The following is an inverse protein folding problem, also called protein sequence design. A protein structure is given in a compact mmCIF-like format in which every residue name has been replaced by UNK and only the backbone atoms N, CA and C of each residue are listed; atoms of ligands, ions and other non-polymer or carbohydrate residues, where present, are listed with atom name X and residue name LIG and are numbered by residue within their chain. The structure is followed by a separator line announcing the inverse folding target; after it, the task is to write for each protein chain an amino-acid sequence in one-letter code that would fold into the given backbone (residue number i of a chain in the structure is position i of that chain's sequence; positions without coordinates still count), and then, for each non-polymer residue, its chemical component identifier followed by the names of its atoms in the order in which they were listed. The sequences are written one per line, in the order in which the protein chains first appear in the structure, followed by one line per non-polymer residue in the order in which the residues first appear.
data_IF_724615851216
#
_entry.id   IF_724615851216
#
_cell.length_a   1.000
_cell.length_b   1.000
_cell.length_c   1.000
_cell.angle_alpha   90.00
_cell.angle_beta   90.00
_cell.angle_gamma   90.00
#
_symmetry.space_group_name_H-M   'P 1'
#
loop_
_entity.id
_entity.type
_entity.pdbx_description
1 polymer ?
#
# COMPACT_ATOMS: atom_id res chain seq x y z
N UNK A 1 28.24 -11.92 -25.93
CA UNK A 1 27.81 -10.09 -26.35
C UNK A 1 28.56 -9.98 -27.45
N UNK A 2 29.94 -9.83 -27.56
CA UNK A 2 30.92 -9.69 -28.30
C UNK A 2 30.64 -10.45 -30.02
N UNK A 3 30.53 -11.91 -29.65
CA UNK A 3 29.93 -12.67 -30.83
C UNK A 3 28.37 -11.99 -31.77
N UNK A 4 27.55 -11.51 -31.21
CA UNK A 4 26.88 -10.68 -31.24
C UNK A 4 26.99 -9.49 -31.89
N UNK A 5 27.80 -8.77 -31.65
CA UNK A 5 28.31 -7.28 -31.75
C UNK A 5 29.33 -7.76 -33.42
N UNK A 6 30.05 -8.81 -33.46
CA UNK A 6 30.43 -9.10 -34.59
C UNK A 6 29.30 -9.35 -35.99
N UNK A 7 28.24 -10.06 -35.20
CA UNK A 7 27.66 -10.66 -36.80
C UNK A 7 26.79 -9.45 -36.93
N UNK A 8 26.42 -8.44 -36.33
CA UNK A 8 26.08 -6.77 -36.70
C UNK A 8 26.19 -6.20 -36.99
N UNK A 9 28.20 -6.23 -36.76
CA UNK A 9 28.96 -4.97 -37.88
C UNK A 9 29.50 -5.71 -39.32
N UNK A 10 29.24 -7.02 -39.23
CA UNK A 10 29.63 -7.63 -40.60
C UNK A 10 28.13 -7.42 -41.58
N UNK A 11 26.69 -7.20 -40.88
CA UNK A 11 26.21 -7.46 -41.84
C UNK A 11 25.69 -5.88 -41.99
N UNK A 12 25.32 -5.44 -43.17
CA UNK A 12 24.95 -4.17 -43.65
C UNK A 12 23.57 -3.33 -43.05
N UNK A 13 23.56 -3.67 -41.51
CA UNK A 13 22.73 -3.35 -41.45
C UNK A 13 22.04 -2.08 -41.14
N UNK A 14 22.73 -1.06 -41.01
CA UNK A 14 22.16 -0.33 -41.01
C UNK A 14 22.12 0.48 -42.69
N UNK A 15 22.23 -0.10 -43.58
CA UNK A 15 22.04 0.12 -45.31
C UNK A 15 20.78 -0.10 -45.39
N UNK A 16 20.40 -1.46 -44.47
CA UNK A 16 18.73 -2.01 -45.02
C UNK A 16 18.07 -1.21 -44.06
N UNK A 17 18.20 -0.24 -43.01
CA UNK A 17 17.78 0.51 -42.12
C UNK A 17 17.37 1.91 -42.32
N UNK A 18 18.24 2.35 -43.39
CA UNK A 18 17.60 3.86 -44.58
C UNK A 18 16.84 3.11 -45.81
N UNK A 19 17.04 2.03 -46.05
CA UNK A 19 15.88 1.63 -47.30
C UNK A 19 14.52 1.52 -46.35
N UNK A 20 14.37 0.66 -45.49
CA UNK A 20 13.58 0.60 -44.99
C UNK A 20 12.28 1.65 -45.01
N UNK A 21 11.52 1.52 -45.59
CA UNK A 21 9.87 2.88 -45.85
C UNK A 21 9.35 2.52 -44.84
N UNK A 22 8.84 1.41 -44.00
CA UNK A 22 7.95 1.22 -43.11
C UNK A 22 7.87 1.77 -42.08
N UNK A 23 9.48 2.26 -41.41
CA UNK A 23 9.27 2.77 -40.03
C UNK A 23 9.39 1.75 -39.00
N UNK A 24 8.63 0.52 -39.70
CA UNK A 24 8.72 -0.61 -38.21
C UNK A 24 9.77 -0.70 -37.56
N UNK A 25 11.22 -1.07 -37.93
CA UNK A 25 12.63 -1.34 -37.48
C UNK A 25 12.79 -0.16 -36.65
N UNK A 26 12.80 1.21 -37.23
CA UNK A 26 12.79 2.18 -36.21
C UNK A 26 11.38 2.35 -34.74
N UNK A 27 10.89 1.83 -35.02
CA UNK A 27 9.91 1.60 -33.88
C UNK A 27 10.44 0.29 -33.18
N UNK A 28 10.76 -1.18 -33.52
CA UNK A 28 10.96 -1.66 -32.62
C UNK A 28 12.66 -1.57 -31.64
N UNK A 29 13.39 -0.92 -32.62
CA UNK A 29 15.02 -0.35 -32.22
C UNK A 29 14.09 0.68 -30.69
N UNK A 30 13.46 1.35 -30.82
CA UNK A 30 13.02 2.83 -30.02
C UNK A 30 11.99 2.34 -29.27
N UNK A 31 11.31 1.08 -28.71
CA UNK A 31 10.67 0.14 -28.04
C UNK A 31 11.59 -0.44 -27.29
N UNK A 32 12.37 -0.95 -28.05
CA UNK A 32 13.82 -2.21 -27.63
C UNK A 32 15.00 -1.14 -26.22
N UNK A 33 14.98 0.08 -27.23
CA UNK A 33 15.55 0.69 -26.40
C UNK A 33 14.83 1.00 -24.87
N UNK A 34 13.70 1.55 -25.11
CA UNK A 34 13.01 1.94 -23.66
C UNK A 34 13.01 0.84 -23.19
N UNK A 35 12.86 -0.56 -23.28
CA UNK A 35 13.01 -1.49 -22.58
C UNK A 35 14.17 -1.85 -21.82
N UNK A 36 15.14 -1.77 -22.57
CA UNK A 36 16.33 -2.01 -22.03
C UNK A 36 17.09 -0.81 -20.89
N UNK A 37 16.59 0.11 -21.42
CA UNK A 37 16.99 1.35 -20.04
C UNK A 37 16.09 1.20 -18.72
N UNK A 38 14.31 0.92 -18.87
CA UNK A 38 13.98 0.63 -18.34
C UNK A 38 14.02 -0.85 -17.10
N UNK A 39 15.09 -2.06 -17.69
CA UNK A 39 15.31 -3.21 -17.29
C UNK A 39 16.85 -2.56 -16.32
N UNK A 40 17.43 -1.69 -17.25
CA UNK A 40 19.14 -1.13 -16.61
C UNK A 40 18.71 -0.31 -15.01
N UNK A 41 17.48 0.62 -15.47
CA UNK A 41 17.04 1.55 -14.02
C UNK A 41 17.05 0.34 -12.87
N UNK A 42 15.84 -0.49 -13.23
CA UNK A 42 15.37 -1.36 -12.26
C UNK A 42 16.51 -2.05 -11.82
N UNK A 43 17.43 -2.90 -12.52
CA UNK A 43 19.13 -3.30 -12.07
C UNK A 43 19.26 -2.72 -11.01
N UNK A 44 19.42 -0.71 -11.13
CA UNK A 44 20.46 -0.27 -10.37
C UNK A 44 19.57 -0.03 -9.38
N UNK A 45 18.42 0.25 -9.00
CA UNK A 45 17.58 0.60 -8.40
C UNK A 45 17.40 -0.72 -7.22
N UNK A 46 17.07 -2.21 -7.48
CA UNK A 46 17.01 -2.90 -7.16
C UNK A 46 18.43 -3.73 -6.27
N UNK A 47 19.63 -3.35 -6.93
CA UNK A 47 20.97 -3.45 -6.20
C UNK A 47 21.17 -2.46 -5.48
N UNK A 48 20.80 -1.12 -5.62
CA UNK A 48 21.38 -0.33 -4.52
C UNK A 48 20.20 -0.72 -2.80
N UNK A 49 18.65 -1.33 -3.33
CA UNK A 49 18.17 -1.42 -2.08
C UNK A 49 18.44 -3.44 -1.48
N UNK A 50 19.38 -4.28 -2.54
CA UNK A 50 20.01 -5.04 -2.16
C UNK A 50 20.94 -4.35 -0.74
N UNK A 51 22.20 -3.79 -1.31
CA UNK A 51 23.10 -3.22 -0.15
C UNK A 51 22.31 -2.32 0.87
N UNK A 52 21.38 -1.77 0.74
CA UNK A 52 20.59 -0.91 1.81
C UNK A 52 20.12 -2.08 3.06
N UNK A 53 19.73 -3.02 2.41
CA UNK A 53 19.22 -4.46 3.05
C UNK A 53 20.19 -5.34 3.74
N UNK A 54 21.42 -5.34 2.87
CA UNK A 54 22.85 -6.21 3.66
C UNK A 54 23.37 -4.87 4.82
N UNK A 55 23.08 -3.54 5.02
CA UNK A 55 23.02 -2.73 5.53
C UNK A 55 22.77 -2.53 7.01
N UNK A 56 20.92 -2.91 7.12
CA UNK A 56 20.04 -3.37 7.57
C UNK A 56 19.81 -4.28 8.52
N UNK A 57 20.54 -5.93 7.77
CA UNK A 57 20.86 -6.82 8.54
C UNK A 57 21.69 -6.63 9.53
N UNK A 58 22.99 -6.10 9.42
CA UNK A 58 24.31 -5.57 10.34
C UNK A 58 23.66 -5.03 11.88
N UNK A 59 22.66 -3.53 11.17
CA UNK A 59 22.29 -2.96 12.53
C UNK A 59 21.12 -3.64 13.07
N UNK A 60 20.09 -4.64 12.87
CA UNK A 60 19.33 -5.54 13.13
C UNK A 60 20.33 -6.57 14.25
N UNK A 61 20.85 -6.81 13.60
CA UNK A 61 21.89 -8.31 14.25
C UNK A 61 22.52 -7.76 15.68
N UNK A 62 23.12 -6.37 15.49
CA UNK A 62 23.08 -5.75 16.72
C UNK A 62 22.43 -5.15 18.28
N UNK A 63 21.14 -4.88 17.14
CA UNK A 63 20.31 -4.26 18.48
C UNK A 63 18.66 -3.87 18.07
N UNK A 64 18.15 -5.28 17.22
CA UNK A 64 17.03 -5.97 17.10
C UNK A 64 15.94 -4.82 16.02
N UNK A 65 15.19 -4.45 15.95
CA UNK A 65 14.18 -3.82 15.04
C UNK A 65 14.34 -2.03 15.68
N UNK A 66 14.33 -2.11 17.04
CA UNK A 66 14.88 -0.37 17.40
C UNK A 66 16.15 0.27 17.37
N UNK A 67 17.12 -0.78 16.65
CA UNK A 67 18.11 -0.07 16.19
C UNK A 67 18.45 0.19 14.34
N UNK A 68 17.09 0.02 13.71
CA UNK A 68 17.10 0.46 12.74
C UNK A 68 16.21 1.90 12.54
N UNK A 69 17.54 3.15 12.67
CA UNK A 69 16.97 4.06 12.40
C UNK A 69 16.81 4.48 10.94
N UNK A 70 15.65 4.25 10.99
CA UNK A 70 15.04 5.33 9.14
C UNK A 70 15.60 6.45 9.07
N UNK A 71 16.54 6.94 8.33
CA UNK A 71 17.03 8.54 7.81
C UNK A 71 16.32 8.60 6.63
N UNK A 72 15.93 8.19 5.58
CA UNK A 72 15.42 8.48 4.58
C UNK A 72 13.90 7.16 3.89
N UNK A 73 13.13 7.82 3.41
CA UNK A 73 11.82 7.14 2.94
C UNK A 73 11.96 6.84 1.01
N UNK A 74 13.48 7.12 0.73
CA UNK A 74 13.56 6.98 -0.72
C UNK A 74 13.60 5.59 -0.88
N UNK A 75 14.23 4.37 -0.09
CA UNK A 75 14.15 3.42 -0.43
C UNK A 75 12.94 2.38 0.11
N UNK A 76 13.18 1.53 -0.54
CA UNK A 76 11.56 0.47 -0.51
C UNK A 76 11.74 0.04 1.42
N UNK A 77 13.77 -0.43 0.87
CA UNK A 77 13.72 -1.48 2.50
C UNK A 77 13.22 -0.42 3.85
N UNK A 78 13.74 0.62 3.63
CA UNK A 78 13.72 1.46 4.87
C UNK A 78 12.27 1.84 4.86
N UNK A 79 11.51 2.12 4.26
CA UNK A 79 9.74 2.13 4.29
C UNK A 79 9.16 1.39 5.13
N UNK A 80 9.73 0.01 4.29
CA UNK A 80 9.24 -1.55 4.74
C UNK A 80 9.40 -1.40 6.40
N UNK A 81 10.89 -0.90 6.90
CA UNK A 81 10.65 -1.22 8.47
C UNK A 81 9.98 -0.50 9.39
N UNK A 82 10.01 0.82 9.03
CA UNK A 82 9.40 1.67 9.01
C UNK A 82 7.88 1.51 8.97
N UNK A 83 7.16 0.88 8.10
CA UNK A 83 5.96 0.91 8.47
C UNK A 83 5.53 -0.41 9.41
N UNK A 84 6.80 -1.22 9.57
CA UNK A 84 6.48 -2.37 10.41
C UNK A 84 6.65 -1.84 11.81
N UNK A 85 7.94 -0.52 12.12
CA UNK A 85 7.42 0.21 13.61
C UNK A 85 6.52 0.88 13.89
N UNK A 86 6.13 1.59 12.71
CA UNK A 86 4.57 1.96 13.22
C UNK A 86 3.68 1.52 13.46
N UNK A 87 3.55 0.09 13.04
CA UNK A 87 2.26 -1.09 13.27
C UNK A 87 2.64 -1.23 14.69
N UNK A 88 3.60 -1.57 14.99
CA UNK A 88 4.33 -2.12 15.96
C UNK A 88 3.96 -0.65 17.17
N UNK A 89 4.41 0.16 17.22
CA UNK A 89 3.70 1.21 17.46
C UNK A 89 2.30 1.57 18.29
N UNK A 90 1.66 1.39 17.53
CA UNK A 90 0.30 1.05 16.99
C UNK A 90 -0.34 0.33 17.83
N UNK A 91 0.01 -1.10 18.10
CA UNK A 91 -0.31 -1.91 18.97
C UNK A 91 -1.22 -3.13 17.86
N UNK A 92 -0.90 -3.11 16.40
CA UNK A 92 -1.47 -3.52 15.46
C UNK A 92 -0.56 -4.85 15.28
N UNK A 93 -1.21 -6.08 14.61
CA UNK A 93 -0.26 -7.16 14.05
C UNK A 93 0.31 -7.06 12.75
N UNK A 94 1.64 -6.63 13.09
CA UNK A 94 2.09 -6.22 11.48
C UNK A 94 2.14 -8.00 10.45
N UNK A 95 1.81 -7.64 9.66
CA UNK A 95 1.29 -8.99 8.13
C UNK A 95 2.30 -8.13 7.55
N UNK A 96 3.48 -8.77 7.79
CA UNK A 96 5.02 -8.70 7.79
C UNK A 96 4.98 -8.54 5.76
N UNK A 97 4.72 -9.65 5.82
CA UNK A 97 4.72 -10.43 3.93
C UNK A 97 3.61 -9.76 3.17
N UNK A 98 2.54 -9.29 3.42
CA UNK A 98 1.87 -8.43 3.07
C UNK A 98 2.30 -6.87 2.93
N UNK A 99 2.76 -6.17 4.10
CA UNK A 99 3.17 -5.07 4.24
C UNK A 99 5.00 -5.04 3.03
N UNK A 100 5.47 -6.34 3.19
CA UNK A 100 7.05 -6.40 1.88
C UNK A 100 6.43 -6.58 0.96
N UNK A 101 5.03 -7.41 0.51
CA UNK A 101 4.40 -7.27 -0.66
C UNK A 101 4.02 -5.35 -1.59
N UNK A 102 3.52 -5.13 -0.64
CA UNK A 102 3.04 -3.80 -1.12
C UNK A 102 4.10 -2.66 -1.34
N UNK A 103 4.87 -2.69 -0.71
CA UNK A 103 6.53 -2.29 -1.20
C UNK A 103 7.34 -2.44 -1.97
N UNK A 104 7.08 -3.85 -2.37
CA UNK A 104 8.14 -4.36 -3.53
C UNK A 104 7.38 -3.99 -4.50
N UNK A 105 6.02 -4.32 -4.51
CA UNK A 105 4.75 -3.97 -5.94
C UNK A 105 5.30 -3.18 -7.01
N UNK A 106 5.70 -2.32 -6.68
CA UNK A 106 6.56 -1.14 -7.32
C UNK A 106 7.45 -1.87 -8.63
N UNK A 107 8.42 -2.56 -7.88
CA UNK A 107 9.18 -2.79 -8.80
C UNK A 107 8.75 -4.16 -9.54
N UNK A 108 8.33 -5.05 -9.11
CA UNK A 108 7.50 -5.66 -10.29
C UNK A 108 6.65 -5.38 -11.12
N UNK A 109 5.64 -4.28 -10.68
CA UNK A 109 5.14 -3.57 -11.76
C UNK A 109 6.02 -3.26 -12.87
N UNK A 110 7.30 -2.49 -12.69
CA UNK A 110 8.51 -2.10 -13.66
C UNK A 110 9.04 -3.85 -14.37
N UNK A 111 8.97 -4.59 -13.44
CA UNK A 111 9.44 -5.89 -14.35
C UNK A 111 8.85 -6.23 -15.37
N UNK A 112 7.31 -6.34 -15.29
CA UNK A 112 6.23 -6.61 -15.52
C UNK A 112 5.70 -5.66 -17.39
N UNK A 113 6.53 -4.74 -16.88
CA UNK A 113 6.28 -3.39 -18.06
C UNK A 113 7.12 -3.82 -19.04
N UNK A 114 8.70 -4.00 -18.66
CA UNK A 114 9.66 -5.25 -19.41
C UNK A 114 9.28 -6.42 -20.14
N UNK A 115 8.54 -7.13 -19.58
CA UNK A 115 8.07 -8.28 -20.05
C UNK A 115 7.20 -8.30 -21.22
N UNK A 116 5.88 -7.01 -21.15
CA UNK A 116 5.13 -6.31 -22.26
C UNK A 116 6.24 -6.09 -22.83
N UNK A 117 6.50 -5.42 -23.00
CA UNK A 117 7.47 -4.24 -24.26
C UNK A 117 7.92 -5.59 -24.75
N UNK A 118 8.67 -6.89 -24.08
CA UNK A 118 9.01 -7.80 -25.01
C UNK A 118 8.46 -8.27 -26.21
N UNK A 119 7.30 -8.77 -25.22
CA UNK A 119 6.49 -10.07 -26.08
C UNK A 119 5.63 -8.33 -27.13
N UNK A 120 5.70 -7.30 -27.02
CA UNK A 120 4.81 -6.71 -28.08
C UNK A 120 6.32 -6.48 -29.00
N UNK A 121 7.30 -5.96 -28.66
CA UNK A 121 8.67 -6.64 -30.27
C UNK A 121 8.41 -7.78 -30.78
N UNK A 122 7.79 -8.62 -30.14
CA UNK A 122 7.79 -9.56 -31.04
C UNK A 122 6.38 -9.79 -31.76
N UNK A 123 5.23 -9.05 -31.21
CA UNK A 123 4.10 -8.63 -32.59
C UNK A 123 4.62 -7.71 -33.58
N UNK A 124 5.33 -6.99 -33.20
CA UNK A 124 5.75 -5.85 -34.27
C UNK A 124 6.65 -6.90 -34.97
N UNK A 125 7.63 -7.50 -34.89
CA UNK A 125 8.40 -8.24 -35.88
C UNK A 125 7.34 -8.78 -36.59
N UNK A 126 6.07 -9.68 -35.91
CA UNK A 126 5.20 -10.21 -37.34
C UNK A 126 4.76 -9.40 -38.33
N UNK A 127 4.46 -8.34 -37.60
CA UNK A 127 3.60 -7.07 -38.45
C UNK A 127 4.04 -6.99 -39.40
N UNK A 128 5.79 -6.57 -39.48
CA UNK A 128 6.64 -6.61 -40.65
C UNK A 128 6.93 -7.67 -41.16
N UNK A 129 6.76 -8.95 -41.19
CA UNK A 129 6.47 -10.13 -42.22
C UNK A 129 5.52 -10.06 -42.50
N UNK A 130 4.19 -9.64 -42.32
CA UNK A 130 3.18 -9.44 -42.98
C UNK A 130 3.24 -7.87 -44.52
N UNK A 131 3.85 -6.88 -43.90
CA UNK A 131 4.28 -5.65 -44.64
C UNK A 131 5.13 -5.70 -45.67
N UNK A 132 6.16 -7.02 -45.30
CA UNK A 132 7.35 -7.32 -46.07
C UNK A 132 6.68 -8.31 -47.19
N UNK A 133 6.00 -8.86 -46.42
CA UNK A 133 5.14 -9.78 -47.94
C UNK A 133 4.42 -9.32 -48.75
N UNK A 134 3.91 -8.21 -48.20
CA UNK A 134 3.24 -7.26 -49.23
C UNK A 134 3.38 -6.40 -49.59
N UNK A 135 5.18 -5.94 -49.79
CA UNK A 135 5.93 -5.68 -50.32
C UNK A 135 6.23 -6.81 -51.29
N UNK A 136 6.48 -7.69 -50.96
CA UNK A 136 7.13 -9.01 -51.74
C UNK A 136 5.89 -9.20 -53.08
N UNK A 137 4.94 -9.13 -52.73
CA UNK A 137 3.42 -9.55 -53.60
C UNK A 137 3.78 -8.31 -54.82
N UNK A 138 3.42 -7.23 -54.22
CA UNK A 138 3.10 -5.55 -55.16
C UNK A 138 4.65 -5.31 -55.73
N UNK A 139 5.58 -5.64 -55.80
CA UNK A 139 6.71 -6.25 -56.14
C UNK A 139 6.63 -6.76 -57.54
N UNK A 140 6.66 -7.80 -57.18
CA UNK A 140 6.08 -9.36 -57.74
C UNK A 140 4.77 -9.13 -58.97
N UNK A 141 3.41 -8.64 -58.48
CA UNK A 141 2.48 -8.43 -59.27
C UNK A 141 2.94 -7.24 -60.58
N UNK A 142 3.70 -5.79 -60.67
CA UNK A 142 4.43 -4.90 -60.80
C UNK A 142 5.38 -5.57 -61.93
N UNK A 143 5.91 -6.70 -61.34
CA UNK A 143 7.11 -6.72 -62.69
C UNK A 143 6.31 -7.90 -63.91
N UNK A 144 5.03 -8.39 -63.09
CA UNK A 144 4.39 -9.41 -64.30
C UNK A 144 3.50 -8.40 -64.84
N UNK A 145 3.20 -7.40 -64.51
CA UNK A 145 2.48 -6.54 -65.67
C UNK A 145 3.61 -6.04 -66.21
N UNK A 146 5.00 -5.43 -65.88
CA UNK A 146 6.02 -5.28 -67.10
C UNK A 146 6.27 -6.27 -67.95
N UNK A 147 6.17 -7.11 -67.83
CA UNK A 147 6.74 -8.53 -68.77
C UNK A 147 6.04 -8.36 -70.04
N UNK A 148 7.32 -8.18 -71.18
CA UNK A 148 6.89 -8.56 -72.43
C UNK A 148 7.00 -6.74 -73.02
N UNK A 149 6.91 -5.66 -71.98
CA UNK A 149 7.21 -4.57 -72.56
C UNK A 149 8.15 -3.61 -71.61
N UNK A 150 8.59 -4.00 -70.84
CA UNK A 150 9.62 -2.63 -70.76
C UNK A 150 10.38 -3.98 -69.36
N UNK A 151 11.86 -3.90 -69.62
CA UNK A 151 12.79 -4.62 -69.09
C UNK A 151 13.43 -3.65 -67.99
N UNK A 152 13.38 -2.67 -67.67
CA UNK A 152 13.59 -1.82 -66.66
C UNK A 152 12.07 -2.02 -65.25
N UNK A 153 11.59 -1.52 -65.74
CA UNK A 153 10.10 -1.88 -64.84
C UNK A 153 9.84 -3.42 -64.43
N UNK A 154 10.40 -4.53 -64.82
CA UNK A 154 10.53 -5.73 -64.47
C UNK A 154 11.80 -6.04 -63.58
N UNK A 155 12.87 -5.45 -63.76
CA UNK A 155 14.33 -5.16 -62.63
C UNK A 155 14.17 -4.79 -61.78
N UNK A 156 13.16 -3.80 -61.50
CA UNK A 156 12.81 -2.90 -60.52
C UNK A 156 11.70 -3.66 -59.45
N UNK A 157 10.39 -3.96 -60.37
CA UNK A 157 9.67 -4.53 -59.28
C UNK A 157 9.93 -5.90 -58.73
N UNK A 158 11.23 -7.00 -59.33
CA UNK A 158 11.98 -8.07 -58.93
C UNK A 158 12.97 -7.48 -57.60
N UNK A 159 13.37 -6.12 -57.77
CA UNK A 159 14.31 -5.28 -56.46
C UNK A 159 13.57 -5.18 -55.52
N UNK A 160 12.28 -4.56 -55.88
CA UNK A 160 11.65 -4.36 -54.89
C UNK A 160 10.64 -5.60 -53.84
N UNK A 161 10.71 -6.56 -54.64
CA UNK A 161 9.89 -7.91 -54.26
C UNK A 161 11.36 -8.35 -53.35
N UNK A 162 12.21 -8.57 -53.31
CA UNK A 162 13.69 -9.21 -52.65
C UNK A 162 13.48 -8.22 -52.00
N UNK A 163 13.50 -6.83 -51.49
CA UNK A 163 13.38 -5.73 -51.07
C UNK A 163 12.66 -6.32 -49.57
N UNK A 164 11.13 -6.19 -50.09
CA UNK A 164 10.32 -6.96 -49.14
C UNK A 164 10.46 -8.06 -48.61
N UNK A 165 11.27 -9.25 -49.14
CA UNK A 165 11.33 -10.38 -48.57
C UNK A 165 12.60 -9.87 -47.48
N UNK A 166 13.26 -9.31 -47.52
CA UNK A 166 15.09 -9.01 -46.59
C UNK A 166 14.05 -8.53 -45.74
N UNK A 167 12.72 -7.92 -45.76
CA UNK A 167 12.33 -7.04 -44.21
C UNK A 167 11.77 -7.56 -43.81
N UNK A 168 10.75 -8.34 -44.22
CA UNK A 168 9.98 -9.57 -43.55
C UNK A 168 10.87 -10.21 -42.95
N UNK A 169 12.02 -10.86 -43.28
CA UNK A 169 13.46 -11.75 -42.97
C UNK A 169 13.81 -10.94 -41.23
N UNK A 170 14.27 -9.80 -41.74
CA UNK A 170 14.87 -8.87 -40.59
C UNK A 170 14.29 -8.29 -39.63
N UNK A 171 13.27 -7.72 -39.80
CA UNK A 171 11.79 -7.45 -38.72
C UNK A 171 11.63 -8.45 -37.76
N UNK A 172 11.28 -9.57 -37.85
CA UNK A 172 11.07 -10.78 -37.64
C UNK A 172 12.16 -11.27 -36.68
N UNK A 173 13.30 -11.47 -37.03
CA UNK A 173 14.54 -11.92 -36.41
C UNK A 173 14.81 -10.65 -35.53
N UNK A 174 14.78 -9.41 -35.84
CA UNK A 174 14.76 -8.57 -34.61
C UNK A 174 14.14 -8.88 -33.92
N UNK A 175 12.38 -8.47 -34.10
CA UNK A 175 11.63 -8.77 -33.12
C UNK A 175 12.04 -9.92 -31.90
N UNK A 176 12.10 -11.01 -32.53
CA UNK A 176 12.10 -12.18 -31.98
C UNK A 176 13.86 -12.13 -31.27
N UNK A 177 14.35 -11.73 -31.00
CA UNK A 177 15.89 -11.99 -30.55
C UNK A 177 15.73 -10.45 -29.57
N UNK A 178 15.63 -9.07 -30.27
CA UNK A 178 15.77 -8.33 -29.37
C UNK A 178 14.36 -8.43 -28.04
N UNK A 179 13.25 -8.57 -28.71
CA UNK A 179 12.05 -8.92 -27.49
C UNK A 179 11.85 -10.75 -26.81
N UNK A 180 12.14 -11.30 -27.47
CA UNK A 180 11.47 -12.81 -26.94
C UNK A 180 12.76 -13.35 -26.55
N UNK A 181 14.45 -12.56 -26.48
CA UNK A 181 15.13 -13.17 -25.71
C UNK A 181 15.86 -12.22 -25.33
N UNK A 182 16.56 -10.81 -25.28
CA UNK A 182 17.19 -10.16 -24.37
C UNK A 182 16.48 -9.72 -23.94
N UNK A 183 15.38 -8.94 -23.94
CA UNK A 183 14.43 -8.01 -22.92
C UNK A 183 13.63 -9.18 -21.77
N UNK A 184 13.10 -10.75 -22.21
CA UNK A 184 12.43 -11.85 -21.53
C UNK A 184 13.82 -12.26 -20.96
N UNK A 185 15.31 -12.27 -21.17
CA UNK A 185 16.39 -12.52 -20.35
C UNK A 185 16.41 -11.46 -19.15
N UNK A 186 16.41 -10.28 -19.44
CA UNK A 186 16.20 -8.89 -18.43
C UNK A 186 14.97 -8.81 -17.75
N UNK A 187 13.83 -9.18 -18.18
CA UNK A 187 12.76 -8.97 -17.49
C UNK A 187 13.14 -10.29 -16.11
N UNK A 188 13.69 -11.70 -16.44
CA UNK A 188 13.83 -12.79 -15.47
C UNK A 188 14.96 -12.07 -14.93
N UNK A 189 15.58 -12.03 -14.70
CA UNK A 189 16.89 -11.37 -13.95
C UNK A 189 16.28 -10.40 -12.88
N UNK A 190 15.81 -9.33 -13.49
CA UNK A 190 15.23 -8.63 -13.20
C UNK A 190 14.43 -9.31 -10.97
N UNK A 191 13.07 -9.87 -11.97
CA UNK A 191 12.37 -10.51 -11.10
C UNK A 191 13.31 -11.41 -10.28
N UNK A 192 13.73 -12.26 -10.48
CA UNK A 192 14.61 -12.74 -9.51
C UNK A 192 15.65 -11.68 -8.56
N UNK A 193 15.68 -10.89 -8.79
CA UNK A 193 16.64 -9.93 -7.88
C UNK A 193 16.13 -9.46 -6.97
N UNK A 194 14.40 -8.96 -7.72
CA UNK A 194 13.48 -8.37 -6.58
C UNK A 194 13.14 -9.74 -5.45
N UNK A 195 13.26 -11.01 -5.97
CA UNK A 195 12.50 -12.24 -4.91
C UNK A 195 13.64 -12.12 -3.88
N UNK A 196 14.82 -11.89 -4.55
CA UNK A 196 16.00 -12.59 -3.51
C UNK A 196 16.02 -11.18 -2.76
N UNK A 197 15.46 -10.03 -3.00
CA UNK A 197 15.30 -8.58 -1.82
C UNK A 197 14.30 -9.03 -1.13
N UNK A 198 13.29 -9.69 -1.50
CA UNK A 198 12.27 -9.83 -0.85
C UNK A 198 12.72 -11.00 0.14
N UNK A 199 13.35 -12.23 0.01
CA UNK A 199 13.34 -13.09 0.87
C UNK A 199 14.18 -13.08 2.23
N UNK A 200 15.56 -11.60 1.41
CA UNK A 200 16.50 -11.50 2.32
C UNK A 200 15.90 -10.32 3.65
N UNK A 201 14.97 -9.10 2.73
CA UNK A 201 14.35 -8.62 3.87
C UNK A 201 13.34 -9.65 4.66
N UNK A 202 12.63 -10.23 4.26
CA UNK A 202 11.58 -11.06 5.00
C UNK A 202 12.37 -12.37 6.39
N UNK A 203 13.57 -12.51 5.71
CA UNK A 203 14.70 -13.35 6.74
C UNK A 203 15.32 -12.27 7.80
N UNK A 204 15.29 -11.22 7.54
CA UNK A 204 16.01 -10.08 8.59
C UNK A 204 14.99 -9.96 9.45
N UNK A 205 13.81 -9.68 9.15
CA UNK A 205 12.18 -9.46 10.01
C UNK A 205 11.70 -10.31 10.65
N UNK A 206 12.18 -11.86 10.16
CA UNK A 206 11.48 -12.81 11.18
C UNK A 206 13.00 -13.61 12.00
N UNK A 207 14.29 -13.41 11.83
CA UNK A 207 15.39 -13.58 12.51
C UNK A 207 15.45 -13.02 13.80
N UNK A 208 15.23 -11.73 13.28
CA UNK A 208 16.52 -10.06 14.42
C UNK A 208 14.49 -9.50 15.11
N UNK A 209 13.70 -9.63 13.65
CA UNK A 209 12.69 -8.54 14.36
C UNK A 209 11.33 -9.41 15.12
N UNK A 210 11.48 -10.96 15.49
CA UNK A 210 10.14 -11.94 15.22
C UNK A 210 10.10 -11.47 17.20
N UNK A 211 11.19 -11.64 17.99
CA UNK A 211 11.87 -11.00 19.34
C UNK A 211 10.88 -9.67 19.95
N UNK A 212 10.53 -9.01 19.04
CA UNK A 212 10.16 -8.04 19.40
C UNK A 212 8.53 -7.93 19.01
N UNK A 213 7.95 -8.32 18.06
CA UNK A 213 6.69 -8.93 18.01
C UNK A 213 6.11 -9.92 18.70
N UNK A 214 6.96 -10.78 19.28
CA UNK A 214 6.34 -11.70 19.95
C UNK A 214 6.22 -11.19 21.69
N UNK A 215 7.09 -10.66 22.30
CA UNK A 215 7.23 -9.82 23.20
C UNK A 215 5.60 -8.60 23.10
N UNK A 216 5.28 -7.82 22.27
CA UNK A 216 4.26 -7.29 22.28
C UNK A 216 2.85 -7.69 22.54
N UNK A 217 2.79 -9.30 22.01
CA UNK A 217 1.58 -10.10 22.37
C UNK A 217 2.00 -10.17 23.81
N UNK A 218 3.32 -10.85 24.57
CA UNK A 218 2.81 -11.23 25.65
C UNK A 218 2.41 -10.03 26.65
N UNK A 219 3.10 -8.84 26.36
CA UNK A 219 2.69 -7.44 26.69
C UNK A 219 1.27 -6.74 26.82
N UNK A 220 0.91 -6.82 25.57
CA UNK A 220 -0.53 -7.26 25.78
C UNK A 220 -1.56 -7.68 26.06
N UNK A 221 -1.36 -9.22 26.10
CA UNK A 221 -1.82 -10.03 27.37
C UNK A 221 -1.88 -9.85 28.68
N UNK A 222 -0.87 -9.45 29.44
CA UNK A 222 -0.17 -8.76 30.47
C UNK A 222 -1.11 -7.52 30.47
N UNK A 223 -1.38 -6.56 29.36
CA UNK A 223 -2.08 -5.04 29.71
C UNK A 223 -3.97 -6.00 29.86
N UNK A 224 -4.33 -6.57 28.87
CA UNK A 224 -5.72 -7.10 28.92
C UNK A 224 -6.00 -7.39 30.56
N UNK A 225 -4.74 -8.68 31.19
CA UNK A 225 -5.13 -8.85 32.66
C UNK A 225 -5.66 -7.83 33.41
N UNK A 226 -4.61 -6.45 33.47
CA UNK A 226 -4.63 -5.67 34.21
C UNK A 226 -5.92 -4.91 34.23
N UNK A 227 -6.48 -4.91 32.75
CA UNK A 227 -7.78 -4.65 32.48
C UNK A 227 -9.00 -5.04 33.31
N UNK A 228 -8.63 -6.53 32.85
CA UNK A 228 -9.63 -7.46 33.50
C UNK A 228 -10.01 -7.42 34.81
N UNK A 229 -8.52 -6.96 35.70
CA UNK A 229 -8.41 -6.77 36.77
C UNK A 229 -9.39 -5.93 37.73
N UNK A 230 -8.85 -4.53 36.87
CA UNK A 230 -9.61 -3.53 37.38
C UNK A 230 -11.15 -3.59 37.33
N UNK A 231 -11.71 -4.07 35.92
CA UNK A 231 -12.96 -4.35 35.34
C UNK A 231 -13.66 -4.94 36.53
N UNK A 232 -13.13 -6.42 37.28
CA UNK A 232 -13.18 -7.01 38.86
C UNK A 232 -13.27 -6.44 39.91
N UNK A 233 -12.14 -5.13 39.85
CA UNK A 233 -12.71 -4.44 41.20
C UNK A 233 -13.77 -3.53 41.13
N UNK A 234 -13.86 -2.94 39.78
CA UNK A 234 -15.37 -1.76 39.47
C UNK A 234 -16.35 -2.78 39.91
N UNK A 235 -16.72 -3.95 39.45
CA UNK A 235 -17.48 -4.91 39.91
C UNK A 235 -18.01 -5.05 40.84
N UNK A 236 -16.65 -5.27 42.09
CA UNK A 236 -17.03 -5.17 43.31
C UNK A 236 -17.42 -4.37 44.06
N UNK A 237 -16.78 -3.40 43.74
CA UNK A 237 -17.27 -1.59 44.33
C UNK A 237 -18.80 -1.49 44.07
N UNK A 238 -19.10 -2.03 42.81
CA UNK A 238 -20.63 -1.44 42.61
C UNK A 238 -21.77 -2.27 42.90
N UNK A 239 -21.10 -3.71 43.17
CA UNK A 239 -21.83 -4.69 43.87
C UNK A 239 -21.95 -4.47 45.47
N UNK A 240 -20.94 -3.55 46.07
CA UNK A 240 -20.76 -3.42 47.84
C UNK A 240 -21.61 -1.99 47.48
N UNK A 241 -21.81 -1.11 46.82
CA UNK A 241 -22.94 -0.27 46.45
C UNK A 241 -24.00 -0.59 46.22
N UNK A 242 -24.14 -1.35 45.86
CA UNK A 242 -26.01 -2.17 45.65
C UNK A 242 -26.35 -2.56 46.63
N UNK A 243 -25.25 -3.36 47.51
CA UNK A 243 -25.41 -3.92 48.45
C UNK A 243 -26.03 -2.97 49.72
N UNK A 244 -24.84 -2.09 49.96
CA UNK A 244 -24.93 -0.49 51.27
C UNK A 244 -26.36 0.26 50.58
N UNK A 245 -26.79 0.15 49.44
CA UNK A 245 -28.08 0.93 49.09
C UNK A 245 -29.21 0.79 49.38
N UNK A 246 -29.17 -1.27 49.05
CA UNK A 246 -30.27 -1.97 49.21
C UNK A 246 -30.45 -2.10 51.27
N UNK A 247 -29.69 -1.87 51.95
CA UNK A 247 -29.83 -1.85 53.32
C UNK A 247 -30.39 -0.03 53.49
N UNK A 248 -29.61 0.74 52.91
CA UNK A 248 -30.41 2.09 53.22
C UNK A 248 -32.11 2.27 52.28
N UNK A 249 -32.00 1.38 51.80
CA UNK A 249 -33.74 1.38 50.95
C UNK A 249 -34.29 0.12 52.29
N UNK A 250 -33.79 -0.59 53.14
CA UNK A 250 -34.30 -1.39 53.97
C UNK A 250 -34.60 -0.54 54.84
N UNK A 251 -33.87 -0.04 55.79
CA UNK A 251 -34.02 1.29 56.90
C UNK A 251 -35.16 2.37 56.68
N UNK A 252 -34.85 2.92 55.61
CA UNK A 252 -35.92 3.69 55.02
C UNK A 252 -37.27 3.09 54.79
N UNK A 253 -37.29 2.43 54.35
CA UNK A 253 -38.80 1.61 54.65
C UNK A 253 -39.21 0.91 56.32
N UNK A 254 -38.04 0.66 56.78
CA UNK A 254 -38.79 0.63 58.49
C UNK A 254 -38.66 1.68 59.05
N UNK A 255 -38.18 2.85 58.44
CA UNK A 255 -38.35 3.86 59.32
C UNK A 255 -40.15 4.72 59.08
N UNK A 256 -40.07 4.56 57.91
CA UNK A 256 -41.46 4.80 57.05
C UNK A 256 -42.57 4.17 58.04
N UNK A 257 -42.55 2.73 57.63
CA UNK A 257 -43.47 1.95 58.60
C UNK A 257 -43.38 2.16 60.36
N UNK A 258 -42.59 2.60 61.00
CA UNK A 258 -42.60 3.31 61.84
C UNK A 258 -43.36 4.47 62.07
N UNK A 259 -43.17 5.40 61.81
CA UNK A 259 -43.81 6.55 61.32
C UNK A 259 -45.13 6.98 61.01
N UNK A 260 -45.84 4.78 60.37
CA UNK A 260 -47.16 5.10 60.15
C UNK A 260 -47.74 4.44 61.36
N UNK A 261 -47.05 3.46 62.06
CA UNK A 261 -47.59 3.02 63.72
C UNK A 261 -47.79 4.32 64.78
N UNK A 262 -46.61 4.91 64.35
CA UNK A 262 -46.22 6.50 65.53
C UNK A 262 -48.05 7.13 65.00
N UNK A 263 -48.57 7.25 63.99
CA UNK A 263 -49.64 7.44 63.63
C UNK A 263 -51.21 7.25 63.79
N UNK A 264 -51.16 6.63 64.63
CA UNK A 264 -52.61 5.81 65.27
C UNK A 264 -53.16 6.55 66.36
N UNK A 265 -52.23 7.15 67.27
CA UNK A 265 -53.13 7.79 68.50
C UNK A 265 -52.87 9.41 68.99
N UNK A 266 -52.56 10.16 67.44
CA UNK A 266 -52.32 11.65 67.99
C UNK A 266 -53.06 12.23 66.58
N UNK A 267 -54.34 12.98 66.94
CA UNK A 267 -55.20 13.99 66.07
C UNK A 267 -54.02 14.62 65.06
N UNK A 268 -54.02 13.59 63.87
CA UNK A 268 -53.09 14.21 63.15
C UNK A 268 -53.55 14.92 62.03
N UNK A 269 -52.91 16.46 61.42
CA UNK A 269 -52.92 16.68 60.20
C UNK A 269 -52.37 15.46 59.42
N UNK A 270 -53.51 15.55 58.17
CA UNK A 270 -53.58 14.00 57.26
C UNK A 270 -52.16 14.58 56.77
N UNK A 271 -51.48 13.30 56.61
CA UNK A 271 -49.99 13.03 55.96
C UNK A 271 -49.70 13.85 55.02
N UNK A 272 -50.80 14.01 54.07
CA UNK A 272 -50.62 14.58 52.64
C UNK A 272 -50.47 16.18 52.92
N UNK A 273 -50.61 16.52 54.43
CA UNK A 273 -49.84 18.37 54.74
C UNK A 273 -48.74 18.60 54.80
N UNK A 274 -48.68 17.49 55.47
CA UNK A 274 -47.17 17.56 56.01
C UNK A 274 -46.27 17.40 55.00
N UNK A 275 -46.50 15.98 54.09
CA UNK A 275 -45.77 15.86 52.59
C UNK A 275 -46.17 17.00 51.75
N UNK A 276 -47.27 17.70 51.23
CA UNK A 276 -47.00 19.44 50.72
C UNK A 276 -46.42 20.45 51.53
N UNK A 277 -46.26 20.20 52.89
CA UNK A 277 -45.23 21.22 53.69
C UNK A 277 -43.99 20.94 53.06
N UNK A 278 -43.25 19.97 53.34
CA UNK A 278 -42.24 19.03 53.22
C UNK A 278 -42.12 19.62 51.47
N UNK A 279 -42.72 19.25 50.30
CA UNK A 279 -42.58 19.60 49.27
C UNK A 279 -42.81 21.24 49.02
N UNK A 280 -43.20 21.91 49.60
CA UNK A 280 -42.98 23.44 49.44
C UNK A 280 -41.74 23.93 49.97
N UNK A 281 -41.30 23.50 51.19
CA UNK A 281 -40.15 23.37 51.88
C UNK A 281 -38.87 23.02 50.57
N UNK A 282 -38.58 22.01 50.14
CA UNK A 282 -37.85 21.62 49.17
C UNK A 282 -37.86 22.15 48.01
N UNK A 283 -38.88 22.86 47.56
CA UNK A 283 -38.88 23.81 46.23
C UNK A 283 -38.52 25.12 46.42
N UNK A 284 -38.54 25.70 47.96
CA UNK A 284 -38.08 26.50 48.20
C UNK A 284 -36.41 26.85 48.27
N UNK A 285 -36.09 25.67 48.89
CA UNK A 285 -34.64 25.44 49.08
C UNK A 285 -33.84 24.98 47.54
N UNK A 286 -35.00 24.37 46.68
CA UNK A 286 -34.48 24.18 45.00
C UNK A 286 -34.09 25.97 44.53
N UNK A 287 -35.17 26.68 44.62
CA UNK A 287 -35.18 28.12 44.05
C UNK A 287 -33.87 29.25 44.83
N UNK A 288 -33.70 28.81 45.91
CA UNK A 288 -32.74 29.75 46.97
C UNK A 288 -31.23 29.10 46.29
N UNK A 289 -31.14 27.96 45.84
CA UNK A 289 -30.03 27.19 45.20
C UNK A 289 -29.61 27.81 43.80
N UNK A 290 -30.53 27.91 43.04
CA UNK A 290 -31.10 28.31 42.10
C UNK A 290 -30.27 29.99 42.17
N UNK A 291 -30.45 30.80 43.14
CA UNK A 291 -30.43 31.87 43.41
C UNK A 291 -28.94 32.42 43.44
N UNK A 292 -28.53 30.89 44.49
CA UNK A 292 -27.25 30.78 44.93
C UNK A 292 -25.86 30.46 43.50
N UNK A 293 -26.08 29.78 43.02
CA UNK A 293 -25.86 29.00 41.34
C UNK A 293 -25.77 30.28 40.83
N UNK A 294 -26.90 31.32 40.15
CA UNK A 294 -26.76 32.59 39.81
C UNK A 294 -25.62 33.32 40.26
N UNK A 295 -25.82 34.17 41.56
CA UNK A 295 -24.96 35.02 42.20
C UNK A 295 -23.40 33.96 42.44
N UNK A 296 -22.84 32.95 42.14
CA UNK A 296 -21.88 32.25 42.23
C UNK A 296 -21.23 31.75 40.87
N UNK A 297 -21.99 32.56 39.90
CA UNK A 297 -21.76 32.66 38.09
C UNK A 297 -19.92 33.74 38.29
N UNK A 298 -18.58 33.42 38.25
CA UNK A 298 -17.29 34.04 38.01
C UNK A 298 -17.61 35.01 36.85
N UNK A 299 -17.52 36.50 37.24
CA UNK A 299 -17.82 37.36 35.97
C UNK A 299 -17.14 36.79 34.77
N UNK A 300 -15.94 36.27 34.42
CA UNK A 300 -15.51 35.69 33.42
C UNK A 300 -16.16 34.80 32.94
N UNK A 301 -17.71 34.00 33.03
CA UNK A 301 -18.72 33.34 32.30
C UNK A 301 -19.14 34.36 31.43
N UNK A 302 -19.34 35.16 32.53
CA UNK A 302 -20.83 36.31 32.00
C UNK A 302 -20.21 37.28 30.92
N UNK A 303 -18.64 37.41 30.61
CA UNK A 303 -17.78 38.05 29.72
C UNK A 303 -17.51 37.27 28.58
N UNK A 304 -17.64 35.83 28.85
CA UNK A 304 -17.27 34.39 27.51
C UNK A 304 -18.73 34.77 26.47
N UNK A 305 -20.16 34.85 27.47
CA UNK A 305 -21.22 34.40 26.55
C UNK A 305 -21.46 36.00 26.01
N UNK A 306 -21.19 36.68 26.05
CA UNK A 306 -21.28 38.23 25.34
C UNK A 306 -20.12 38.36 23.96
N UNK A 307 -19.10 37.69 23.96
CA UNK A 307 -17.80 37.65 22.92
C UNK A 307 -18.50 36.82 22.17
N UNK A 308 -19.25 35.53 22.30
CA UNK A 308 -19.33 34.63 21.27
C UNK A 308 -20.80 34.89 20.05
N UNK A 309 -20.23 34.80 18.97
CA UNK A 309 -20.28 35.15 17.71
C UNK A 309 -21.37 34.18 16.95
N UNK A 310 -22.79 34.82 16.94
CA UNK A 310 -23.61 33.78 16.33
C UNK A 310 -23.20 33.01 15.65
N UNK A 311 -22.75 31.95 14.96
CA UNK A 311 -22.63 31.12 13.58
C UNK A 311 -24.21 30.52 13.97
#
# INVERSE_FOLDING_TARGET
MAIYLTLYRDTEVWAFMEIDSSRITWLILGLFGLGLLGSFVLTIMVTQESYRAAQLDKVAREGGLKAITVHSMKHAADRFFKSIQSTIDSKGQPEVETLLNVELASYERIGHMVELVGNLLITLGLIGTVMGLTLTLTGLTGSLEALGHDQEMLLQGLRTAMAGMGTAFYTTLLGAVLGGVLLRMFAQINLHGVEGLHDNLLRICMIYCSSDYAQTMERDVRHLNKEIASLEANIRRLEQAFGSSHLAMSDFRSEINRLSEDSEDEETKPLHVLIQEHRAYCNALRDEMRMLASMNKPFLIRLRDLFRPKL
#
